data_IF_380717558292
#
_entry.id   IF_380717558292
#
_cell.length_a   1.000
_cell.length_b   1.000
_cell.length_c   1.000
_cell.angle_alpha   90.00
_cell.angle_beta   90.00
_cell.angle_gamma   90.00
#
_symmetry.space_group_name_H-M   'P 1'
#
loop_
_entity.id
_entity.type
_entity.pdbx_description
1 polymer ?
#
# COMPACT_ATOMS: atom_id res chain seq x y z
N UNK A 1 -2.70 -9.68 -29.76
CA UNK A 1 -2.60 -11.11 -29.74
C UNK A 1 -2.65 -11.61 -28.17
N UNK A 2 -3.49 -12.33 -27.54
CA UNK A 2 -3.79 -13.01 -26.39
C UNK A 2 -2.54 -13.76 -25.96
N UNK A 3 -1.52 -13.28 -25.53
CA UNK A 3 -0.57 -13.80 -24.82
C UNK A 3 -1.08 -14.66 -23.23
N UNK A 4 -2.35 -15.54 -23.34
CA UNK A 4 -2.67 -16.54 -22.65
C UNK A 4 -2.87 -17.66 -23.01
N UNK A 5 -2.49 -19.10 -22.48
CA UNK A 5 -2.36 -20.00 -23.12
C UNK A 5 -3.75 -20.97 -23.31
N UNK A 6 -4.86 -19.90 -22.61
CA UNK A 6 -6.59 -20.44 -22.87
C UNK A 6 -6.79 -19.19 -22.71
N UNK A 7 -7.89 -18.79 -23.32
CA UNK A 7 -9.14 -17.37 -23.75
C UNK A 7 -9.39 -17.20 -22.53
N UNK A 8 -9.41 -16.08 -21.64
CA UNK A 8 -9.65 -16.06 -20.15
C UNK A 8 -10.89 -15.76 -19.97
N UNK A 9 -12.11 -15.26 -21.22
CA UNK A 9 -13.21 -15.16 -21.60
C UNK A 9 -13.89 -16.45 -21.39
N UNK A 10 -13.48 -17.58 -21.57
CA UNK A 10 -13.89 -18.36 -21.11
C UNK A 10 -14.55 -19.13 -19.75
N UNK A 11 -13.74 -18.25 -18.73
CA UNK A 11 -13.57 -18.28 -17.14
C UNK A 11 -14.08 -17.42 -16.65
N UNK A 12 -14.94 -16.01 -17.56
CA UNK A 12 -15.37 -15.12 -17.11
C UNK A 12 -13.90 -14.30 -16.51
N UNK A 13 -13.16 -14.56 -17.05
CA UNK A 13 -11.96 -13.20 -17.02
C UNK A 13 -11.24 -12.57 -17.77
N UNK A 14 -10.70 -11.02 -17.25
CA UNK A 14 -10.81 -10.63 -18.23
C UNK A 14 -9.24 -10.57 -19.06
N UNK A 15 -9.29 -10.22 -19.77
CA UNK A 15 -8.22 -10.60 -21.18
C UNK A 15 -6.94 -9.44 -20.57
N UNK A 16 -5.73 -9.16 -21.32
CA UNK A 16 -4.87 -8.30 -20.79
C UNK A 16 -5.35 -7.10 -21.94
N UNK A 17 -6.16 -6.73 -22.83
CA UNK A 17 -6.48 -5.09 -22.98
C UNK A 17 -7.65 -4.53 -22.06
N UNK A 18 -8.51 -5.59 -21.43
CA UNK A 18 -9.36 -5.51 -20.16
C UNK A 18 -8.65 -5.33 -19.07
N UNK A 19 -7.34 -5.72 -18.62
CA UNK A 19 -7.13 -5.44 -17.30
C UNK A 19 -6.28 -4.10 -17.75
N UNK A 20 -5.63 -4.12 -18.49
CA UNK A 20 -4.88 -2.34 -18.89
C UNK A 20 -6.19 -1.13 -19.09
N UNK A 21 -7.36 -1.53 -19.50
CA UNK A 21 -8.47 -0.51 -19.47
C UNK A 21 -8.92 0.03 -17.80
N UNK A 22 -8.83 -0.62 -16.62
CA UNK A 22 -8.31 -0.71 -15.52
C UNK A 22 -7.90 0.62 -15.03
N UNK A 23 -6.19 0.68 -15.26
CA UNK A 23 -5.26 1.73 -15.51
C UNK A 23 -4.85 1.27 -13.86
N UNK A 24 -4.55 -0.08 -13.70
CA UNK A 24 -3.95 -1.12 -12.62
C UNK A 24 -2.68 -0.10 -12.02
N UNK A 25 -3.01 0.64 -10.74
CA UNK A 25 -1.88 1.03 -9.91
C UNK A 25 -1.43 -0.07 -8.75
N UNK A 26 -0.38 -0.65 -8.67
CA UNK A 26 -0.01 -1.71 -7.74
C UNK A 26 0.17 -0.94 -6.38
N UNK A 27 -0.48 -0.36 -5.27
CA UNK A 27 -0.24 0.41 -4.29
C UNK A 27 0.81 -0.15 -2.95
N UNK A 28 1.22 -1.55 -3.42
CA UNK A 28 2.01 -2.45 -2.31
C UNK A 28 2.72 -3.80 -3.23
N UNK A 29 3.91 -3.02 -3.52
CA UNK A 29 5.17 -3.68 -4.20
C UNK A 29 6.22 -3.91 -3.29
N UNK A 30 6.68 -4.94 -2.79
CA UNK A 30 7.72 -5.90 -2.22
C UNK A 30 9.10 -6.03 -3.44
N UNK A 31 9.29 -5.35 -4.06
CA UNK A 31 10.21 -5.75 -5.64
C UNK A 31 11.23 -5.45 -5.24
N UNK A 32 11.45 -4.68 -3.80
CA UNK A 32 13.11 -4.68 -3.68
C UNK A 32 13.10 -5.45 -2.23
N UNK A 33 12.39 -5.91 -1.52
CA UNK A 33 12.70 -6.94 -0.49
C UNK A 33 13.97 -7.51 -0.19
N UNK A 34 14.44 -8.42 -0.76
CA UNK A 34 15.46 -9.32 -0.65
C UNK A 34 16.40 -8.78 -0.02
N UNK A 35 17.35 -8.92 0.78
CA UNK A 35 18.26 -8.50 1.04
C UNK A 35 19.43 -8.34 0.57
N UNK A 36 19.26 -9.93 -0.23
CA UNK A 36 20.66 -10.16 -1.01
C UNK A 36 21.09 -9.44 -2.38
N UNK A 37 19.83 -9.24 -3.37
CA UNK A 37 19.51 -9.47 -4.55
C UNK A 37 18.55 -8.46 -4.95
N UNK A 38 18.17 -7.14 -4.55
CA UNK A 38 16.72 -6.47 -4.38
C UNK A 38 16.63 -5.81 -5.96
N UNK A 39 17.52 -5.83 -6.56
CA UNK A 39 17.38 -4.97 -8.02
C UNK A 39 17.44 -6.10 -8.74
N UNK A 40 18.16 -7.48 -8.71
CA UNK A 40 17.41 -8.77 -9.76
C UNK A 40 15.85 -9.00 -9.55
N UNK A 41 15.68 -9.44 -7.89
CA UNK A 41 14.49 -9.14 -7.95
C UNK A 41 13.36 -8.15 -8.75
N UNK A 42 13.25 -7.42 -8.54
CA UNK A 42 12.44 -6.36 -9.56
C UNK A 42 12.90 -6.41 -10.58
N UNK A 43 13.30 -6.93 -11.10
CA UNK A 43 13.93 -7.48 -12.78
C UNK A 43 13.29 -8.64 -13.28
N UNK A 44 13.43 -9.71 -12.49
CA UNK A 44 12.54 -10.80 -12.46
C UNK A 44 10.86 -10.19 -12.41
N UNK A 45 10.42 -10.10 -11.42
CA UNK A 45 8.98 -9.44 -11.30
C UNK A 45 8.77 -8.84 -12.30
N UNK A 46 9.53 -7.83 -13.06
CA UNK A 46 8.71 -7.13 -14.58
C UNK A 46 8.05 -7.87 -15.47
N UNK A 47 8.41 -9.07 -15.18
CA UNK A 47 7.61 -10.34 -16.19
C UNK A 47 6.10 -10.14 -15.70
N UNK A 48 5.93 -10.29 -14.60
CA UNK A 48 4.62 -10.20 -14.36
C UNK A 48 3.64 -8.86 -14.19
N UNK A 49 4.13 -7.87 -13.75
CA UNK A 49 4.21 -6.31 -13.99
C UNK A 49 3.44 -6.52 -15.52
N UNK A 50 4.30 -6.77 -15.94
CA UNK A 50 3.84 -6.23 -17.99
C UNK A 50 2.87 -7.05 -18.40
N UNK A 51 3.23 -8.69 -18.20
CA UNK A 51 1.60 -9.95 -18.23
C UNK A 51 0.51 -9.49 -17.84
N UNK A 52 0.19 -9.26 -16.51
CA UNK A 52 -0.77 -8.08 -16.08
C UNK A 52 -1.15 -7.11 -16.02
N UNK A 53 -0.57 -6.29 -17.29
CA UNK A 53 -0.96 -4.68 -17.41
C UNK A 53 -0.92 -4.05 -16.44
N UNK A 54 0.18 -3.98 -15.56
CA UNK A 54 -0.16 -2.81 -14.20
C UNK A 54 0.70 -1.42 -15.02
N UNK A 55 -0.55 -0.30 -15.02
CA UNK A 55 0.53 0.83 -15.32
C UNK A 55 1.65 1.51 -14.62
N UNK A 56 1.16 1.01 -13.51
CA UNK A 56 2.20 2.00 -12.20
C UNK A 56 2.45 0.96 -11.03
N UNK A 57 3.87 0.58 -10.43
CA UNK A 57 3.95 0.14 -9.30
C UNK A 57 4.43 1.19 -8.15
N UNK A 58 3.86 0.57 -7.02
CA UNK A 58 4.65 1.77 -6.01
C UNK A 58 4.94 0.56 -5.01
N UNK A 59 6.39 0.58 -5.14
CA UNK A 59 7.34 0.08 -3.96
C UNK A 59 7.38 0.74 -2.70
N UNK A 60 7.13 -0.35 -1.83
CA UNK A 60 6.99 -0.19 -0.46
C UNK A 60 8.29 -0.54 0.49
N UNK A 61 9.18 -0.63 0.30
CA UNK A 61 10.39 -0.77 0.50
C UNK A 61 12.10 0.13 -0.29
N UNK A 62 11.39 1.26 -0.47
CA UNK A 62 12.59 1.96 -0.48
C UNK A 62 13.54 2.60 0.09
N UNK A 63 14.60 2.95 0.45
CA UNK A 63 15.65 3.31 0.78
C UNK A 63 15.81 3.16 2.38
N UNK A 64 16.23 1.66 2.42
CA UNK A 64 15.88 1.05 3.74
C UNK A 64 15.37 -0.17 3.38
N UNK A 65 15.31 -0.86 4.82
CA UNK A 65 14.54 -2.19 4.65
C UNK A 65 13.30 -2.32 5.94
N UNK A 66 12.22 -3.23 5.53
CA UNK A 66 11.24 -3.59 6.55
C UNK A 66 11.77 -3.83 8.10
N UNK A 67 12.90 -4.10 8.65
CA UNK A 67 13.43 -4.78 9.52
C UNK A 67 13.92 -3.79 10.11
N UNK A 68 15.03 -2.95 9.07
CA UNK A 68 15.84 -2.04 9.42
C UNK A 68 15.16 -0.47 8.35
N UNK A 69 14.29 0.09 8.94
CA UNK A 69 13.63 1.32 8.41
C UNK A 69 14.79 2.33 7.57
N UNK A 70 15.43 2.79 8.80
CA UNK A 70 16.24 4.08 8.87
C UNK A 70 17.69 4.12 8.32
N UNK A 71 18.41 2.67 8.60
CA UNK A 71 19.70 2.67 7.60
C UNK A 71 19.76 2.43 6.22
N UNK A 72 21.17 3.21 6.12
CA UNK A 72 21.48 3.17 4.45
C UNK A 72 21.75 1.65 4.19
N UNK A 73 21.05 1.34 3.09
CA UNK A 73 21.47 0.06 2.82
C UNK A 73 22.27 0.17 1.13
N UNK A 74 23.27 -1.02 0.91
CA UNK A 74 24.09 -0.56 -0.40
C UNK A 74 23.28 -0.53 -1.71
N UNK A 75 22.58 -1.34 -1.90
CA UNK A 75 21.36 -1.09 -3.20
C UNK A 75 20.50 -0.07 -3.07
N UNK A 76 20.21 1.23 -1.95
CA UNK A 76 19.72 2.22 -2.40
C UNK A 76 19.97 3.19 -3.21
N UNK A 77 21.41 3.21 -3.96
CA UNK A 77 21.80 4.43 -5.08
C UNK A 77 20.89 4.06 -6.07
N UNK A 78 20.82 2.05 -6.18
CA UNK A 78 20.58 1.51 -7.44
C UNK A 78 18.99 1.74 -7.22
N UNK A 79 18.14 1.73 -6.35
CA UNK A 79 16.96 2.20 -6.60
C UNK A 79 16.36 3.60 -6.35
N UNK A 80 17.62 4.60 -5.83
CA UNK A 80 17.02 5.77 -6.38
C UNK A 80 17.49 6.05 -8.06
N UNK A 81 18.09 5.51 -8.44
CA UNK A 81 18.80 5.64 -10.08
C UNK A 81 17.12 5.13 -10.79
N UNK A 82 16.87 4.19 -10.35
CA UNK A 82 15.63 3.26 -11.01
C UNK A 82 14.42 4.22 -10.78
N UNK A 83 14.44 5.06 -9.77
CA UNK A 83 12.91 5.86 -9.60
C UNK A 83 13.28 6.85 -10.60
N UNK A 84 14.33 7.55 -10.05
CA UNK A 84 14.30 8.51 -11.28
C UNK A 84 14.19 8.95 -12.97
N UNK A 85 15.63 7.19 -13.04
CA UNK A 85 14.95 6.87 -14.69
C UNK A 85 13.51 6.23 -15.40
N UNK A 86 13.33 5.86 -14.73
CA UNK A 86 11.55 5.34 -15.06
C UNK A 86 9.66 5.68 -13.88
N UNK A 87 10.29 7.12 -13.72
CA UNK A 87 8.87 7.84 -13.42
C UNK A 87 7.41 7.65 -14.12
N UNK A 88 7.56 7.49 -15.08
CA UNK A 88 6.22 6.88 -15.77
C UNK A 88 5.15 5.55 -15.34
N UNK A 89 6.07 4.59 -14.81
CA UNK A 89 5.63 3.34 -14.61
C UNK A 89 5.88 2.84 -13.19
N UNK A 90 7.15 3.35 -12.24
CA UNK A 90 7.50 2.84 -10.66
C UNK A 90 7.24 4.60 -10.13
N UNK A 91 7.00 3.86 -8.73
CA UNK A 91 7.67 4.81 -7.60
C UNK A 91 7.63 4.18 -6.85
N UNK A 92 8.13 5.07 -5.66
CA UNK A 92 8.67 4.73 -4.13
C UNK A 92 7.85 5.31 -3.21
N UNK A 93 7.61 4.62 -1.78
CA UNK A 93 7.41 4.75 -0.62
C UNK A 93 8.32 4.26 -0.47
N UNK A 94 8.90 4.81 1.32
CA UNK A 94 10.23 4.70 1.85
C UNK A 94 9.25 4.25 3.58
N UNK A 95 10.13 2.84 3.50
CA UNK A 95 9.77 2.34 5.07
C UNK A 95 10.35 3.36 6.06
N UNK A 96 9.50 3.53 7.53
CA UNK A 96 10.15 4.52 8.31
C UNK A 96 9.78 4.12 9.74
N UNK A 97 10.54 4.63 10.79
CA UNK A 97 10.21 3.97 12.48
C UNK A 97 9.13 4.98 13.40
N UNK A 98 8.14 4.80 13.71
CA UNK A 98 7.50 5.41 14.60
C UNK A 98 8.44 5.69 15.63
N UNK A 99 9.14 4.90 15.83
CA UNK A 99 9.70 5.28 17.00
C UNK A 99 10.87 5.76 17.40
N UNK A 100 11.72 6.67 16.39
CA UNK A 100 12.47 7.26 16.02
C UNK A 100 11.93 9.01 14.95
N UNK A 101 11.04 9.20 15.67
CA UNK A 101 10.10 10.02 14.51
C UNK A 101 11.68 11.54 14.03
N UNK A 102 12.46 11.71 14.63
CA UNK A 102 13.38 13.09 14.07
C UNK A 102 14.00 12.39 13.23
N UNK A 103 14.42 10.72 13.53
CA UNK A 103 15.01 10.40 11.63
C UNK A 103 14.42 10.13 10.66
N UNK A 104 13.16 9.87 10.89
CA UNK A 104 12.08 9.14 10.08
C UNK A 104 11.63 10.37 9.12
N UNK A 105 11.41 11.69 10.25
CA UNK A 105 11.52 13.15 9.36
C UNK A 105 12.19 13.31 8.49
N UNK A 106 14.29 13.26 8.60
CA UNK A 106 15.48 13.08 8.65
C UNK A 106 15.28 12.26 6.70
N UNK A 107 14.56 11.07 7.19
CA UNK A 107 14.75 10.25 5.94
C UNK A 107 13.33 11.00 4.58
N UNK A 108 12.21 11.41 5.30
CA UNK A 108 11.57 11.79 4.73
C UNK A 108 11.52 13.75 3.81
N UNK A 109 13.02 14.11 4.81
CA UNK A 109 13.40 15.26 3.59
C UNK A 109 14.26 14.55 2.93
N UNK A 110 15.16 13.74 3.37
CA UNK A 110 16.05 13.08 2.22
C UNK A 110 15.57 12.77 0.61
N UNK A 111 14.38 11.65 0.72
CA UNK A 111 13.96 11.08 0.11
C UNK A 111 12.45 11.52 -0.80
N UNK A 112 11.62 12.25 0.25
CA UNK A 112 10.67 12.87 -0.04
C UNK A 112 10.27 13.90 -0.36
N UNK A 113 10.87 14.60 0.29
CA UNK A 113 10.95 16.47 -0.02
C UNK A 113 12.04 16.85 -1.30
N UNK A 114 13.36 16.38 -1.07
CA UNK A 114 14.51 16.38 -2.06
C UNK A 114 14.57 15.08 -3.13
N UNK A 115 13.74 14.23 -3.12
CA UNK A 115 13.37 12.99 -3.50
C UNK A 115 12.50 12.41 -4.58
N UNK A 116 12.34 11.40 -5.45
CA UNK A 116 11.28 10.51 -5.97
C UNK A 116 10.34 10.04 -5.15
N UNK A 117 11.05 9.90 -3.85
CA UNK A 117 9.64 8.63 -3.08
C UNK A 117 8.41 10.05 -3.28
N UNK A 118 7.42 8.96 -3.26
CA UNK A 118 6.07 9.89 -3.19
C UNK A 118 5.13 9.61 -1.48
N UNK A 119 6.01 9.06 -0.84
CA UNK A 119 5.34 8.84 0.11
C UNK A 119 5.64 7.99 1.57
N UNK A 120 5.39 7.20 2.41
CA UNK A 120 5.91 6.43 3.69
C UNK A 120 5.11 5.44 3.85
N UNK A 121 5.90 4.79 4.33
CA UNK A 121 5.11 2.92 4.82
C UNK A 121 5.89 2.69 6.43
N UNK A 122 4.45 2.40 7.40
CA UNK A 122 4.60 2.27 8.83
C UNK A 122 4.48 0.66 8.87
N UNK A 123 5.52 -0.07 8.82
CA UNK A 123 6.30 -0.91 8.81
C UNK A 123 5.33 -2.00 10.12
N UNK A 124 5.46 -3.07 10.09
CA UNK A 124 4.72 -4.26 10.74
C UNK A 124 5.35 -4.13 11.57
N UNK A 125 5.80 -3.70 12.53
CA UNK A 125 6.48 -3.58 13.69
C UNK A 125 8.43 -2.89 14.24
N UNK A 126 8.56 -2.48 15.18
CA UNK A 126 10.05 -1.22 15.38
C UNK A 126 10.36 -2.10 16.59
N UNK A 127 11.48 -1.52 17.02
CA UNK A 127 12.92 -1.85 17.37
C UNK A 127 11.82 -1.04 19.13
N UNK A 128 10.81 0.00 19.20
CA UNK A 128 10.26 0.58 20.22
C UNK A 128 8.72 -0.22 20.76
N UNK A 129 8.30 -0.67 19.85
CA UNK A 129 7.33 -0.89 19.85
C UNK A 129 5.98 0.18 20.10
N UNK A 130 6.28 0.86 19.26
CA UNK A 130 5.58 2.03 18.67
C UNK A 130 4.43 1.48 18.02
N UNK A 131 3.13 2.20 18.25
CA UNK A 131 2.17 2.05 17.35
C UNK A 131 1.56 3.04 16.38
N UNK A 132 1.25 3.10 15.17
CA UNK A 132 1.48 4.29 14.25
C UNK A 132 0.55 5.89 14.93
N UNK A 133 -0.56 5.43 15.82
CA UNK A 133 -1.32 6.58 16.64
C UNK A 133 -0.39 7.52 18.15
N UNK A 134 0.53 6.82 18.27
CA UNK A 134 1.71 7.28 19.28
C UNK A 134 1.49 8.89 19.21
N UNK A 135 1.51 9.65 20.21
CA UNK A 135 1.30 11.10 19.95
C UNK A 135 2.32 11.50 19.30
N UNK A 136 3.91 10.75 19.55
CA UNK A 136 5.44 11.33 18.90
C UNK A 136 5.29 11.39 17.54
N UNK A 137 4.17 10.74 16.63
CA UNK A 137 4.44 10.00 15.37
C UNK A 137 3.15 11.12 14.84
N UNK A 138 2.70 12.01 15.71
CA UNK A 138 2.23 13.44 14.93
C UNK A 138 2.35 14.18 14.17
N UNK A 139 4.21 14.48 13.90
CA UNK A 139 4.96 15.30 13.63
C UNK A 139 5.33 14.92 12.49
N UNK A 140 5.53 13.29 12.26
CA UNK A 140 5.18 12.60 11.05
C UNK A 140 4.06 13.08 10.30
N UNK A 141 2.88 12.89 10.42
CA UNK A 141 1.77 12.79 9.85
C UNK A 141 1.36 14.55 9.64
N UNK A 142 1.38 15.51 10.81
CA UNK A 142 1.95 16.57 9.92
C UNK A 142 2.94 16.67 8.61
N UNK A 143 3.91 16.55 9.11
CA UNK A 143 5.09 16.81 7.69
C UNK A 143 4.23 15.88 6.18
N UNK A 144 4.23 14.68 6.43
CA UNK A 144 3.57 13.72 5.40
C UNK A 144 2.29 14.44 4.77
N UNK A 145 2.15 15.27 5.39
CA UNK A 145 0.59 16.01 4.70
C UNK A 145 1.41 17.46 4.13
N UNK A 146 1.92 17.92 4.66
CA UNK A 146 2.33 19.51 4.12
C UNK A 146 2.89 18.91 2.70
N UNK A 147 3.41 17.66 2.80
CA UNK A 147 4.26 17.25 1.12
C UNK A 147 3.04 16.55 0.41
N UNK A 148 2.22 16.67 1.01
CA UNK A 148 1.19 15.87 0.49
C UNK A 148 1.13 14.15 0.22
N UNK A 149 2.06 14.04 0.96
CA UNK A 149 2.88 12.27 0.29
C UNK A 149 1.50 10.78 1.13
N UNK A 150 1.97 10.22 0.20
CA UNK A 150 0.94 9.24 1.05
C UNK A 150 1.50 8.33 1.58
N UNK A 151 0.44 7.95 3.08
CA UNK A 151 0.40 7.67 4.07
C UNK A 151 -0.04 6.22 4.18
N UNK A 152 1.06 5.14 3.89
CA UNK A 152 0.60 3.44 4.20
C UNK A 152 1.18 3.33 5.23
N UNK A 153 -0.16 2.61 6.30
CA UNK A 153 0.11 2.11 7.26
C UNK A 153 0.08 -0.02 7.02
N UNK A 154 1.16 -0.29 7.31
CA UNK A 154 0.79 -1.42 7.73
C UNK A 154 -0.31 -2.13 9.15
N UNK A 155 -1.10 -2.84 8.76
CA UNK A 155 -1.94 -3.25 10.05
C UNK A 155 -2.35 -4.76 10.39
N UNK A 156 -2.69 -4.97 11.19
CA UNK A 156 -2.58 -6.52 11.84
C UNK A 156 -3.63 -6.78 12.95
N UNK A 157 -4.46 -7.49 12.82
CA UNK A 157 -5.02 -8.58 14.08
C UNK A 157 -4.85 -9.98 14.50
N UNK A 158 -3.93 -10.06 15.43
CA UNK A 158 -3.46 -11.31 15.95
C UNK A 158 -4.38 -12.01 16.55
N UNK A 159 -4.97 -13.00 17.18
CA UNK A 159 -5.97 -13.30 17.86
C UNK A 159 -5.06 -13.97 19.31
N UNK A 160 -4.83 -13.94 20.12
CA UNK A 160 -3.96 -14.04 20.93
C UNK A 160 -4.34 -13.70 22.72
N UNK A 161 -3.75 -13.84 23.60
CA UNK A 161 -3.89 -13.03 25.02
C UNK A 161 -4.34 -14.31 25.89
N UNK A 162 -4.18 -13.96 27.46
CA UNK A 162 -5.32 -14.38 27.96
C UNK A 162 -6.11 -13.80 29.48
N UNK A 163 -7.54 -13.40 28.47
CA UNK A 163 -8.27 -14.66 27.60
C UNK A 163 -8.04 -14.21 26.62
N UNK A 164 -8.19 -15.08 25.55
CA UNK A 164 -7.60 -14.36 24.06
C UNK A 164 -9.09 -13.44 23.46
N UNK A 165 -8.41 -12.72 23.00
CA UNK A 165 -9.02 -11.47 21.99
C UNK A 165 -8.45 -11.27 20.62
N UNK A 166 -9.38 -10.56 20.29
CA UNK A 166 -8.38 -9.90 18.31
C UNK A 166 -7.63 -9.07 18.50
N UNK A 167 -6.06 -8.97 18.35
CA UNK A 167 -5.50 -8.05 19.10
C UNK A 167 -4.66 -8.57 19.95
N UNK A 168 -4.91 -9.41 20.97
CA UNK A 168 -4.04 -9.62 21.93
C UNK A 168 -2.90 -10.80 21.97
N UNK A 169 -2.76 -11.06 20.66
CA UNK A 169 -1.66 -11.64 19.87
C UNK A 169 -0.54 -10.72 19.14
N UNK A 170 -1.23 -9.54 19.33
CA UNK A 170 0.05 -8.38 18.39
C UNK A 170 1.38 -8.39 19.05
N UNK A 171 2.41 -8.05 18.22
CA UNK A 171 3.95 -7.74 18.95
C UNK A 171 3.76 -6.73 19.12
N UNK A 172 4.58 -5.90 20.21
CA UNK A 172 4.51 -4.81 20.53
C UNK A 172 4.84 -4.20 19.39
N UNK A 173 4.41 -2.73 19.11
CA UNK A 173 4.32 -1.95 17.84
C UNK A 173 3.87 -2.60 16.20
N UNK A 174 3.04 -3.55 16.36
CA UNK A 174 2.17 -3.64 15.26
C UNK A 174 0.64 -3.09 15.47
N UNK A 175 0.79 -2.21 14.56
CA UNK A 175 -0.06 -1.53 14.70
C UNK A 175 -1.77 -1.80 14.59
N UNK A 176 -2.65 -1.57 14.30
CA UNK A 176 -3.79 -2.37 14.15
C UNK A 176 -5.14 -1.59 13.42
N UNK A 177 -5.92 -1.75 12.81
CA UNK A 177 -6.77 -0.53 12.32
C UNK A 177 -7.53 0.17 13.11
N UNK A 178 -7.29 -0.36 14.71
CA UNK A 178 -8.39 0.45 15.62
C UNK A 178 -7.45 1.65 15.93
N UNK A 179 -5.94 1.23 15.77
CA UNK A 179 -4.55 2.52 16.47
C UNK A 179 -4.53 3.23 14.63
N UNK A 180 -5.04 2.85 13.95
CA UNK A 180 -5.24 4.19 12.48
C UNK A 180 -6.46 4.20 12.72
N UNK A 181 -7.85 4.13 13.26
CA UNK A 181 -8.51 5.15 13.32
C UNK A 181 -8.69 6.70 14.29
N UNK A 182 -8.00 6.16 15.75
CA UNK A 182 -7.35 6.63 16.13
C UNK A 182 -6.62 7.67 15.81
N UNK A 183 -5.47 7.10 15.24
CA UNK A 183 -5.32 8.54 14.21
C UNK A 183 -5.77 9.67 12.91
N UNK A 184 -6.90 8.99 12.58
CA UNK A 184 -7.92 9.55 11.58
C UNK A 184 -8.44 10.70 12.15
N UNK A 185 -8.91 9.91 13.51
CA UNK A 185 -9.77 11.18 14.36
C UNK A 185 -8.71 12.09 14.82
N UNK A 186 -7.76 12.32 15.03
CA UNK A 186 -6.98 13.30 15.37
C UNK A 186 -6.64 13.84 13.96
N UNK A 187 -6.49 13.47 12.71
CA UNK A 187 -5.86 13.87 11.24
C UNK A 187 -7.07 13.87 10.49
N UNK A 188 -8.24 14.64 10.69
CA UNK A 188 -9.45 13.77 9.74
C UNK A 188 -9.66 14.33 8.36
N UNK A 189 -8.53 15.63 8.33
CA UNK A 189 -8.04 15.82 7.13
C UNK A 189 -6.94 15.48 5.74
N UNK A 190 -6.85 13.82 6.00
CA UNK A 190 -4.94 13.21 6.06
C UNK A 190 -5.44 11.90 5.68
N UNK A 191 -5.60 11.73 4.36
CA UNK A 191 -5.70 10.78 3.82
C UNK A 191 -4.97 9.49 4.47
N UNK A 192 -5.39 8.54 4.93
CA UNK A 192 -4.71 6.67 5.67
C UNK A 192 -5.04 5.78 5.21
N UNK A 193 -4.24 5.32 4.66
CA UNK A 193 -4.64 4.04 4.30
C UNK A 193 -4.31 2.85 4.85
N UNK A 194 -5.33 2.07 5.19
CA UNK A 194 -5.50 1.14 6.23
C UNK A 194 -5.01 -0.46 5.37
N UNK A 195 -3.72 -0.68 5.70
CA UNK A 195 -3.65 -1.87 4.79
C UNK A 195 -3.62 -3.38 4.97
N UNK A 196 -3.56 -4.00 4.38
CA UNK A 196 -3.85 -5.71 4.56
C UNK A 196 -4.88 -5.80 5.21
N UNK A 197 -6.16 -5.08 5.38
CA UNK A 197 -7.44 -5.07 5.79
C UNK A 197 -7.02 -5.47 6.56
N UNK A 198 -6.17 -5.38 7.44
CA UNK A 198 -6.17 -5.31 9.35
C UNK A 198 -5.87 -7.18 9.36
N UNK A 199 -5.89 -7.90 8.54
CA UNK A 199 -5.25 -9.23 8.51
C UNK A 199 -7.02 -9.74 9.22
N UNK A 200 -8.07 -9.14 9.47
CA UNK A 200 -9.34 -9.53 10.00
C UNK A 200 -10.32 -8.37 8.83
N UNK A 201 -10.73 -8.56 8.34
CA UNK A 201 -11.06 -7.70 7.08
C UNK A 201 -12.89 -7.02 7.68
N UNK A 202 -13.26 -8.07 8.04
CA UNK A 202 -14.65 -7.89 9.27
C UNK A 202 -14.67 -6.94 10.08
N UNK A 203 -13.60 -6.93 11.06
CA UNK A 203 -13.03 -6.00 12.04
C UNK A 203 -12.15 -4.82 11.69
N UNK A 204 -11.56 -5.09 10.85
CA UNK A 204 -10.66 -3.45 10.34
C UNK A 204 -11.68 -2.53 9.93
N UNK A 205 -12.73 -3.13 8.36
CA UNK A 205 -13.75 -2.60 7.80
C UNK A 205 -14.39 -1.87 8.83
N UNK A 206 -15.21 -2.30 10.03
CA UNK A 206 -15.96 -1.90 11.26
C UNK A 206 -14.77 -0.99 11.74
N UNK A 207 -13.97 -0.88 12.39
CA UNK A 207 -12.71 -0.07 12.94
C UNK A 207 -12.52 1.27 11.90
N UNK A 208 -12.59 1.44 11.22
CA UNK A 208 -12.20 2.31 10.22
C UNK A 208 -13.72 3.19 9.41
N UNK A 209 -14.91 2.62 9.75
CA UNK A 209 -15.97 2.71 9.50
C UNK A 209 -16.17 4.09 8.92
N UNK A 210 -16.33 4.76 10.42
CA UNK A 210 -16.49 6.22 11.09
C UNK A 210 -15.36 7.30 10.52
N UNK A 211 -14.43 6.95 9.21
CA UNK A 211 -13.93 7.68 9.28
C UNK A 211 -13.29 8.22 7.69
N UNK A 212 -13.60 9.20 7.05
CA UNK A 212 -13.73 9.21 5.70
C UNK A 212 -12.59 9.33 4.97
N UNK A 213 -11.79 9.78 5.86
CA UNK A 213 -10.21 10.03 5.54
C UNK A 213 -9.43 8.44 5.55
N UNK A 214 -10.03 7.68 5.55
CA UNK A 214 -9.59 6.47 5.70
C UNK A 214 -9.89 5.41 4.43
N UNK A 215 -8.74 4.57 4.12
CA UNK A 215 -8.31 3.98 2.61
C UNK A 215 -8.41 2.53 2.84
N UNK A 216 -9.01 1.91 2.54
CA UNK A 216 -9.16 0.36 2.66
C UNK A 216 -8.32 -0.50 1.61
N UNK A 217 -7.42 -0.98 2.57
CA UNK A 217 -6.78 -1.50 1.12
C UNK A 217 -6.31 -3.28 1.57
N UNK A 218 -6.01 -4.29 0.52
CA UNK A 218 -6.40 -5.57 1.18
C UNK A 218 -5.06 -6.43 0.58
N UNK A 219 -3.99 -6.08 -0.31
CA UNK A 219 -2.81 -6.76 -0.29
C UNK A 219 -2.30 -7.96 0.67
N UNK A 220 -2.03 -8.97 0.70
CA UNK A 220 -1.16 -9.92 1.58
C UNK A 220 -2.26 -10.31 2.30
N UNK A 221 -3.39 -9.87 2.78
CA UNK A 221 -4.41 -10.55 2.92
C UNK A 221 -4.81 -11.79 2.82
N UNK A 222 -5.42 -12.92 3.29
CA UNK A 222 -6.10 -14.29 2.56
C UNK A 222 -7.22 -13.51 1.36
N UNK A 223 -7.53 -14.22 0.32
CA UNK A 223 -8.67 -14.34 -1.07
C UNK A 223 -9.84 -14.66 0.06
N UNK A 224 -10.44 -14.01 0.61
CA UNK A 224 -11.69 -14.70 1.04
C UNK A 224 -12.93 -13.79 -0.31
N UNK A 225 -13.76 -14.63 -0.85
CA UNK A 225 -15.12 -14.33 -1.79
C UNK A 225 -15.58 -13.37 -0.45
N UNK A 226 -16.66 -12.86 -1.77
CA UNK A 226 -17.43 -11.68 -0.42
C UNK A 226 -16.67 -10.62 0.80
N UNK A 227 -15.30 -10.45 0.56
CA UNK A 227 -14.74 -9.71 1.22
C UNK A 227 -14.51 -8.58 0.82
N UNK A 228 -14.32 -7.85 -0.68
CA UNK A 228 -14.32 -6.95 -1.29
C UNK A 228 -15.78 -6.18 -1.35
N UNK A 229 -16.92 -7.50 -1.47
CA UNK A 229 -18.63 -6.71 -1.44
C UNK A 229 -18.60 -6.33 0.05
N UNK A 230 -18.48 -6.96 1.01
CA UNK A 230 -18.84 -6.66 2.14
C UNK A 230 -17.80 -5.31 2.81
N UNK A 231 -16.49 -4.92 2.59
CA UNK A 231 -15.87 -4.03 2.73
C UNK A 231 -16.88 -2.81 1.59
N UNK A 232 -16.75 -3.03 1.21
CA UNK A 232 -17.87 -2.32 0.13
C UNK A 232 -18.84 -1.24 0.92
N UNK A 233 -20.00 -2.33 1.26
CA UNK A 233 -20.91 -2.07 1.58
C UNK A 233 -20.69 -1.42 3.41
N UNK A 234 -19.68 -1.69 4.40
CA UNK A 234 -19.29 -1.12 5.10
C UNK A 234 -18.51 0.38 4.75
N UNK A 235 -17.81 0.49 4.39
CA UNK A 235 -17.03 1.69 4.13
C UNK A 235 -16.96 2.72 2.70
N UNK A 236 -18.20 1.96 1.60
CA UNK A 236 -17.63 2.59 0.20
C UNK A 236 -16.84 2.15 -0.77
N UNK A 237 -17.40 2.51 -1.87
CA UNK A 237 -16.46 2.01 -2.67
C UNK A 237 -15.11 2.92 -3.25
N UNK A 238 -15.64 4.01 -2.73
CA UNK A 238 -14.44 5.32 -3.05
C UNK A 238 -13.57 5.04 -1.95
N UNK A 239 -13.22 4.43 -1.27
CA UNK A 239 -12.49 4.39 0.01
C UNK A 239 -11.69 3.18 0.09
N UNK A 240 -11.96 1.97 -1.04
CA UNK A 240 -11.33 0.76 -1.71
C UNK A 240 -10.04 0.61 -2.18
N UNK A 241 -8.87 0.72 -2.12
CA UNK A 241 -7.56 0.78 -2.65
C UNK A 241 -7.15 -1.08 -2.95
N UNK A 242 -6.47 -1.15 -4.10
CA UNK A 242 -6.04 -2.54 -4.40
C UNK A 242 -4.66 -2.50 -4.50
N UNK A 243 -3.47 -3.20 -4.09
CA UNK A 243 -2.30 -3.66 -3.69
C UNK A 243 -2.05 -5.08 -4.31
N UNK A 244 -1.06 -5.48 -5.18
CA UNK A 244 -0.30 -7.05 -5.35
C UNK A 244 0.44 -7.90 -4.67
N UNK A 245 0.99 -7.01 -3.67
CA UNK A 245 2.08 -7.89 -2.35
C UNK A 245 2.92 -8.48 -3.51
N UNK A 246 3.27 -8.57 -4.46
CA UNK A 246 4.29 -9.10 -5.15
C UNK A 246 5.88 -9.16 -4.53
N UNK A 247 6.39 -9.96 -4.28
CA UNK A 247 6.55 -10.94 -4.85
C UNK A 247 5.98 -12.08 -3.89
N UNK A 248 5.25 -12.35 -2.43
CA UNK A 248 5.12 -12.89 -1.69
C UNK A 248 3.21 -13.57 -2.37
N UNK A 249 2.84 -12.88 -2.81
CA UNK A 249 1.34 -13.01 -3.25
C UNK A 249 1.51 -12.96 -4.71
N UNK A 250 0.65 -13.82 -5.56
CA UNK A 250 0.56 -13.85 -6.59
C UNK A 250 -0.76 -12.48 -7.07
N UNK A 251 0.40 -11.77 -8.10
CA UNK A 251 -1.18 -10.71 -8.74
C UNK A 251 -2.43 -11.70 -8.89
N UNK A 252 -2.53 -12.39 -9.27
CA UNK A 252 -4.03 -13.78 -9.96
C UNK A 252 -4.89 -13.76 -8.74
N UNK A 253 -3.53 -14.13 -7.55
CA UNK A 253 -4.60 -14.28 -6.19
C UNK A 253 -5.19 -12.49 -5.73
N UNK A 254 -4.68 -11.73 -5.51
CA UNK A 254 -4.75 -10.52 -5.38
C UNK A 254 -5.80 -9.53 -6.65
N UNK A 255 -5.90 -10.18 -7.73
CA UNK A 255 -6.87 -9.30 -8.91
C UNK A 255 -7.98 -10.46 -8.64
N UNK A 256 -8.06 -11.34 -8.06
CA UNK A 256 -9.46 -12.57 -7.86
C UNK A 256 -9.95 -11.26 -6.64
N UNK A 257 -9.39 -10.97 -5.76
CA UNK A 257 -10.40 -10.78 -4.68
C UNK A 257 -11.46 -9.25 -5.22
N UNK A 258 -10.82 -9.05 -5.90
CA UNK A 258 -11.77 -7.43 -7.16
C UNK A 258 -12.70 -8.49 -8.18
N UNK A 259 -11.56 -9.01 -9.03
CA UNK A 259 -12.64 -9.69 -9.99
C UNK A 259 -13.65 -10.53 -9.73
N UNK A 260 -14.20 -11.40 -8.19
CA UNK A 260 -15.05 -12.01 -7.87
C UNK A 260 -16.09 -11.02 -7.00
N UNK A 261 -15.82 -9.81 -6.73
CA UNK A 261 -16.39 -9.03 -6.06
C UNK A 261 -17.74 -8.36 -7.21
N UNK A 262 -18.82 -8.18 -6.61
CA UNK A 262 -19.87 -8.00 -7.37
C UNK A 262 -19.77 -6.40 -7.42
N UNK A 263 -18.93 -5.61 -8.34
CA UNK A 263 -18.17 -4.44 -8.68
C UNK A 263 -19.13 -4.52 -10.36
N UNK A 264 -19.53 -3.51 -10.59
CA UNK A 264 -19.36 -2.79 -12.06
C UNK A 264 -17.75 -2.41 -12.83
N UNK A 265 -17.90 -2.53 -13.84
CA UNK A 265 -16.39 -2.16 -14.71
C UNK A 265 -16.32 -0.95 -13.98
N UNK A 266 -16.48 0.24 -13.61
CA UNK A 266 -16.70 1.87 -13.41
C UNK A 266 -15.94 1.26 -11.67
N UNK A 267 -16.90 0.86 -11.20
CA UNK A 267 -16.09 1.02 -9.71
C UNK A 267 -14.73 -0.15 -9.44
N UNK A 268 -14.40 -1.10 -10.51
CA UNK A 268 -12.98 -1.96 -10.61
C UNK A 268 -11.83 -1.26 -11.12
N UNK A 269 -12.46 0.07 -11.88
CA UNK A 269 -11.55 0.97 -11.71
C UNK A 269 -11.05 1.74 -10.87
N UNK A 270 -12.07 2.19 -10.24
CA UNK A 270 -12.04 3.30 -8.77
C UNK A 270 -10.94 2.12 -7.84
N UNK A 271 -11.17 0.92 -7.47
CA UNK A 271 -10.56 0.17 -6.79
C UNK A 271 -9.42 -0.17 -7.40
N UNK A 272 -8.67 -0.11 -8.21
CA UNK A 272 -7.55 -0.67 -9.13
C UNK A 272 -6.84 0.49 -9.49
N UNK A 273 -7.28 1.51 -9.38
CA UNK A 273 -6.37 2.75 -9.40
C UNK A 273 -6.52 4.28 -9.36
N UNK A 274 -7.66 4.37 -9.12
CA UNK A 274 -8.53 5.86 -9.36
C UNK A 274 -8.39 6.39 -7.73
N UNK A 275 -8.63 5.57 -6.68
CA UNK A 275 -8.80 5.79 -5.43
C UNK A 275 -7.35 6.28 -4.81
N UNK A 276 -6.80 5.66 -5.24
CA UNK A 276 -4.75 5.65 -4.89
C UNK A 276 -4.45 6.88 -5.63
N UNK A 277 -4.88 7.14 -6.74
CA UNK A 277 -4.63 8.49 -7.48
C UNK A 277 -5.83 9.71 -7.27
N UNK A 278 -6.26 10.08 -6.60
CA UNK A 278 -6.84 10.73 -5.92
C UNK A 278 -6.33 11.18 -4.86
N UNK A 279 -5.17 10.41 -4.10
CA UNK A 279 -4.81 10.82 -2.69
C UNK A 279 -3.44 11.23 -2.75
N UNK A 280 -3.02 10.82 -4.06
CA UNK A 280 -1.18 10.83 -4.77
C UNK A 280 -1.13 11.84 -5.30
N UNK A 281 -2.16 12.65 -5.81
CA UNK A 281 -2.25 13.47 -6.57
C UNK A 281 -1.57 15.11 -6.26
N UNK A 282 -1.66 15.33 -5.26
CA UNK A 282 -0.71 16.03 -4.70
C UNK A 282 0.62 16.39 -4.98
N UNK A 283 1.19 15.03 -3.83
CA UNK A 283 2.61 14.55 -3.98
C UNK A 283 3.18 14.62 -5.47
N UNK A 284 2.47 13.43 -6.34
CA UNK A 284 2.92 13.17 -8.00
C UNK A 284 3.24 15.18 -8.91
N UNK A 285 2.18 15.94 -8.60
CA UNK A 285 2.10 17.27 -8.89
C UNK A 285 3.50 17.88 -8.65
N UNK A 286 3.92 18.16 -7.38
CA UNK A 286 5.07 18.53 -6.68
C UNK A 286 5.77 18.01 -6.88
N UNK A 287 6.24 16.63 -7.98
CA UNK A 287 7.42 16.00 -8.69
C UNK A 287 7.32 16.13 -9.92
N UNK A 288 6.35 17.17 -10.15
CA UNK A 288 5.99 17.92 -11.71
C UNK A 288 5.43 16.20 -12.60
N UNK A 289 4.91 15.29 -12.22
CA UNK A 289 4.10 14.76 -12.57
C UNK A 289 2.66 14.78 -12.86
N UNK A 290 2.09 14.82 -14.05
CA UNK A 290 0.85 15.05 -14.31
C UNK A 290 0.42 13.55 -13.97
N UNK A 291 -0.47 13.54 -13.37
CA UNK A 291 -1.78 12.17 -13.13
C UNK A 291 -3.30 12.56 -13.61
N UNK A 292 -3.55 11.80 -14.23
CA UNK A 292 -5.07 12.00 -14.92
C UNK A 292 -5.40 10.67 -13.75
N UNK A 293 -6.53 11.38 -12.70
CA UNK A 293 -7.58 10.58 -12.08
C UNK A 293 -8.62 9.81 -12.40
#
# INVERSE_FOLDING_TARGET
MNNFAIDPHLYGLPDIEELKAFRIWDTHYHGFLTGTEPIKQHQEMLFYVKRMGLERIISVDIGGTLSDPLDPKPHDAAQLEILKNEPDWISGIIPIDPGFPDESLAKMKKWIANGPCVGIKYVGGNKLGVTCDADQNDKIIRYAAELGAVIYIHTWIKVGGEPRWPGGGNLNGESTPMDVATLAKRFPNVPLICGHAGGDWELAARAVRPYENVLFEFSGADPHSGSVDYAVDIVGVDRIVWGGHGPSRSFSTEMAKVLDASLSQKERMKVFGENYRKIAKPIFASKGINITV
#
